data_IF_676855839164
#
_entry.id   IF_676855839164
#
_cell.length_a   1.000
_cell.length_b   1.000
_cell.length_c   1.000
_cell.angle_alpha   90.00
_cell.angle_beta   90.00
_cell.angle_gamma   90.00
#
_symmetry.space_group_name_H-M   'P 1'
#
loop_
_entity.id
_entity.type
_entity.pdbx_description
1 polymer ?
#
# COMPACT_ATOMS: atom_id res chain seq x y z
N UNK A 1 -8.58 -13.26 27.74
CA UNK A 1 -7.67 -12.68 27.10
C UNK A 1 -7.43 -11.10 27.57
N UNK A 2 -7.16 -10.03 28.39
CA UNK A 2 -7.32 -9.12 28.17
C UNK A 2 -6.21 -8.28 27.36
N UNK A 3 -7.11 -7.92 25.82
CA UNK A 3 -6.39 -7.15 25.01
C UNK A 3 -6.12 -5.44 25.67
N UNK A 4 -5.51 -4.63 25.82
CA UNK A 4 -5.17 -3.67 26.10
C UNK A 4 -5.20 -2.81 24.90
N UNK A 5 -6.11 -1.86 24.47
CA UNK A 5 -6.36 -1.27 23.40
C UNK A 5 -5.47 -0.52 23.07
N UNK A 6 -4.93 -0.68 21.89
CA UNK A 6 -3.82 -0.02 21.02
C UNK A 6 -3.95 1.63 21.46
N UNK A 7 -2.80 1.83 22.17
CA UNK A 7 -3.00 4.18 22.19
C UNK A 7 -3.11 4.27 21.00
N UNK A 8 -4.35 5.40 21.38
CA UNK A 8 -4.18 6.37 19.62
C UNK A 8 -2.79 7.11 19.25
N UNK A 9 -2.75 6.88 17.92
CA UNK A 9 -1.36 7.07 17.24
C UNK A 9 -1.75 8.81 17.59
N UNK A 10 -2.90 9.69 17.87
CA UNK A 10 -2.49 11.24 17.91
C UNK A 10 -2.73 11.39 18.78
N UNK A 11 -2.35 10.87 19.93
CA UNK A 11 -1.90 11.13 21.18
C UNK A 11 -0.70 10.73 21.80
N UNK A 12 0.25 10.21 21.06
CA UNK A 12 1.61 10.19 21.09
C UNK A 12 2.51 11.52 20.94
N UNK A 13 2.84 11.39 22.34
CA UNK A 13 4.05 12.63 22.42
C UNK A 13 5.26 12.29 21.56
N UNK A 14 5.75 11.12 20.96
CA UNK A 14 7.23 11.37 20.77
C UNK A 14 6.55 11.11 18.61
N UNK A 15 5.48 11.25 18.63
CA UNK A 15 5.01 11.79 17.36
C UNK A 15 5.54 12.90 16.60
N UNK A 16 5.98 13.48 15.49
CA UNK A 16 5.82 13.97 14.92
C UNK A 16 4.97 15.06 14.38
N UNK A 17 4.92 16.48 14.27
CA UNK A 17 3.21 16.60 14.25
C UNK A 17 2.94 17.07 12.86
N UNK A 18 4.22 17.18 11.44
CA UNK A 18 4.27 17.17 10.49
C UNK A 18 4.19 15.57 10.09
N UNK A 19 4.16 14.47 10.02
CA UNK A 19 4.18 13.19 9.98
C UNK A 19 2.93 13.42 9.55
N UNK A 20 2.20 13.27 8.48
CA UNK A 20 1.02 13.16 7.97
C UNK A 20 1.18 11.33 7.91
N UNK A 21 0.34 10.59 8.46
CA UNK A 21 0.07 9.58 8.09
C UNK A 21 0.05 9.05 7.09
N UNK A 22 1.67 8.39 6.47
CA UNK A 22 1.75 7.96 5.28
C UNK A 22 1.21 6.52 5.39
N UNK A 23 -0.43 7.33 4.48
CA UNK A 23 -0.78 6.07 3.97
C UNK A 23 0.01 5.78 2.58
N UNK A 24 0.20 4.57 2.90
CA UNK A 24 0.37 3.54 1.79
C UNK A 24 -0.52 3.64 0.67
N UNK A 25 0.29 4.18 -0.81
CA UNK A 25 -0.87 4.05 -1.69
C UNK A 25 -1.85 2.66 -1.88
N UNK A 26 -3.12 2.35 -1.62
CA UNK A 26 -4.08 1.38 -1.49
C UNK A 26 -3.05 0.33 -2.47
N UNK A 27 -2.94 -0.70 -2.13
CA UNK A 27 -2.44 -1.80 -2.82
C UNK A 27 -3.21 -2.35 -3.89
N UNK A 28 -2.51 -1.80 -5.07
CA UNK A 28 -3.62 -1.97 -6.11
C UNK A 28 -4.35 -0.71 -7.08
N UNK A 29 -2.84 0.12 -7.07
CA UNK A 29 -3.44 1.79 -8.35
C UNK A 29 -2.77 1.53 -9.18
N UNK A 30 -3.34 0.63 -9.98
CA UNK A 30 -4.01 1.08 -11.62
C UNK A 30 -5.25 0.55 -11.59
N UNK A 31 -5.94 1.89 -11.99
CA UNK A 31 -7.14 2.70 -10.88
C UNK A 31 -8.48 1.58 -11.66
N UNK A 32 -8.09 0.74 -12.95
CA UNK A 32 -9.49 0.01 -13.31
C UNK A 32 -8.81 -1.65 -13.59
N UNK A 33 -7.43 -2.26 -13.55
CA UNK A 33 -6.94 -3.40 -14.36
C UNK A 33 -6.24 -3.88 -13.62
N UNK A 34 -6.31 -5.11 -13.34
CA UNK A 34 -5.04 -6.01 -13.53
C UNK A 34 -3.63 -5.36 -14.29
N UNK A 35 -2.64 -5.81 -13.80
CA UNK A 35 -1.33 -5.68 -14.92
C UNK A 35 -1.83 -7.11 -15.41
N UNK A 36 -1.89 -6.22 -16.97
CA UNK A 36 -1.94 -7.89 -17.54
C UNK A 36 -0.43 -8.04 -17.98
N UNK A 37 -0.18 -9.63 -18.15
CA UNK A 37 1.44 -9.33 -18.89
C UNK A 37 1.04 -9.14 -20.22
N UNK A 38 2.61 -8.47 -20.46
CA UNK A 38 2.83 -8.17 -22.05
C UNK A 38 3.07 -9.38 -22.81
N UNK A 39 2.34 -9.82 -24.12
CA UNK A 39 1.84 -10.94 -25.04
C UNK A 39 3.20 -11.46 -25.30
N UNK A 40 3.43 -12.76 -25.35
CA UNK A 40 4.32 -13.67 -26.39
C UNK A 40 5.30 -12.84 -27.34
N UNK A 41 5.91 -12.55 -27.22
CA UNK A 41 7.09 -12.10 -28.51
C UNK A 41 6.55 -12.59 -29.76
N UNK A 42 5.72 -11.00 -30.52
CA UNK A 42 5.00 -11.12 -32.09
C UNK A 42 6.21 -12.01 -32.83
N UNK A 43 7.35 -12.92 -32.66
CA UNK A 43 8.02 -13.85 -33.75
C UNK A 43 7.67 -15.11 -33.33
N UNK A 44 7.21 -15.64 -34.64
CA UNK A 44 7.03 -17.34 -34.41
C UNK A 44 8.78 -17.74 -34.23
N UNK A 45 8.86 -18.64 -33.56
CA UNK A 45 10.14 -19.46 -33.54
C UNK A 45 10.71 -19.65 -35.02
N UNK A 46 11.89 -19.48 -34.74
CA UNK A 46 12.11 -19.81 -36.05
C UNK A 46 12.16 -21.70 -36.41
#
# INVERSE_FOLDING_TARGET
MHTAPTPDPLTDPARDPESEPIVPPPPGHHNDEPQRPEGPPDKDPV
#
